data_IF_211168721490
#
_entry.id   IF_211168721490
#
_cell.length_a   1.000
_cell.length_b   1.000
_cell.length_c   1.000
_cell.angle_alpha   90.00
_cell.angle_beta   90.00
_cell.angle_gamma   90.00
#
_symmetry.space_group_name_H-M   'P 1'
#
loop_
_entity.id
_entity.type
_entity.pdbx_description
1 polymer ?
#
# COMPACT_ATOMS: atom_id res chain seq x y z
N UNK A 1 -21.00 -45.28 24.96
CA UNK A 1 -19.99 -45.39 23.48
C UNK A 1 -20.13 -43.38 23.13
N UNK A 2 -19.69 -42.93 23.45
CA UNK A 2 -19.63 -41.48 23.26
C UNK A 2 -19.09 -40.99 22.56
N UNK A 3 -19.67 -40.07 21.23
CA UNK A 3 -19.29 -40.28 20.08
C UNK A 3 -18.62 -38.61 20.29
N UNK A 4 -17.09 -38.53 20.61
CA UNK A 4 -16.56 -36.99 20.73
C UNK A 4 -16.77 -36.52 19.32
N UNK A 5 -17.09 -35.41 19.23
CA UNK A 5 -17.49 -34.37 18.56
C UNK A 5 -16.18 -33.98 18.36
N UNK A 6 -16.00 -34.18 16.44
CA UNK A 6 -14.50 -33.93 16.23
C UNK A 6 -14.77 -32.32 16.04
N UNK A 7 -13.86 -31.19 16.79
CA UNK A 7 -13.50 -30.25 16.39
C UNK A 7 -12.69 -29.97 15.01
N UNK A 8 -14.04 -29.13 14.08
CA UNK A 8 -14.06 -29.21 12.91
C UNK A 8 -12.50 -28.26 12.91
N UNK A 9 -11.68 -28.49 12.01
CA UNK A 9 -10.59 -27.44 11.62
C UNK A 9 -10.87 -26.33 11.06
N UNK A 10 -10.38 -25.25 11.86
CA UNK A 10 -10.71 -24.02 11.40
C UNK A 10 -10.79 -23.47 10.23
N UNK A 11 -11.70 -23.01 9.43
CA UNK A 11 -12.06 -22.50 8.27
C UNK A 11 -10.69 -21.55 8.11
N UNK A 12 -9.68 -22.24 7.07
CA UNK A 12 -8.51 -21.35 6.87
C UNK A 12 -9.16 -19.96 6.15
N UNK A 13 -9.50 -19.37 6.36
CA UNK A 13 -9.79 -17.85 5.30
C UNK A 13 -8.91 -17.34 4.55
N UNK A 14 -9.14 -17.05 3.55
CA UNK A 14 -8.14 -16.50 2.76
C UNK A 14 -7.36 -15.15 3.09
N UNK A 15 -6.39 -15.39 2.93
CA UNK A 15 -5.44 -14.57 4.09
C UNK A 15 -4.99 -13.37 3.15
N UNK A 16 -5.02 -13.50 1.79
CA UNK A 16 -5.29 -12.71 0.81
C UNK A 16 -6.37 -11.50 0.78
N UNK A 17 -7.60 -12.37 0.37
CA UNK A 17 -8.86 -11.78 0.88
C UNK A 17 -8.86 -10.57 2.09
N UNK A 18 -8.81 -10.97 3.05
CA UNK A 18 -8.50 -10.62 4.24
C UNK A 18 -7.40 -9.15 4.32
N UNK A 19 -6.59 -9.46 3.89
CA UNK A 19 -5.45 -8.70 4.19
C UNK A 19 -6.18 -7.42 2.72
N UNK A 20 -6.89 -7.69 2.17
CA UNK A 20 -7.36 -6.53 1.01
C UNK A 20 -8.42 -6.07 1.63
N UNK A 21 -9.12 -6.63 2.71
CA UNK A 21 -10.02 -6.14 3.24
C UNK A 21 -9.71 -5.41 4.02
N UNK A 22 -8.85 -5.30 5.27
CA UNK A 22 -7.95 -4.52 6.11
C UNK A 22 -7.53 -3.49 5.06
N UNK A 23 -6.67 -3.48 3.78
CA UNK A 23 -6.62 -2.46 3.28
C UNK A 23 -7.60 -1.20 2.82
N UNK A 24 -8.51 -1.94 2.11
CA UNK A 24 -9.72 -0.46 2.41
C UNK A 24 -10.10 0.28 3.86
N UNK A 25 -9.90 -0.47 4.75
CA UNK A 25 -10.61 -0.41 6.03
C UNK A 25 -9.03 1.30 6.17
N UNK A 26 -7.90 0.77 6.20
CA UNK A 26 -7.08 1.45 6.04
C UNK A 26 -7.07 2.93 5.19
N UNK A 27 -7.52 2.33 4.15
CA UNK A 27 -7.45 3.24 3.50
C UNK A 27 -8.45 4.09 3.46
N UNK A 28 -9.52 3.93 3.80
CA UNK A 28 -10.72 5.13 3.83
C UNK A 28 -10.52 5.83 5.44
N UNK A 29 -9.55 4.89 6.40
CA UNK A 29 -9.99 5.78 8.06
C UNK A 29 -8.24 6.24 8.25
N UNK A 30 -7.38 5.69 7.65
CA UNK A 30 -5.54 5.72 8.09
C UNK A 30 -5.97 4.86 9.12
N UNK A 31 -4.43 4.81 9.26
CA UNK A 31 -3.77 4.08 10.63
C UNK A 31 -4.47 4.42 12.14
N UNK A 32 -4.28 5.53 12.10
CA UNK A 32 -5.12 6.30 13.07
C UNK A 32 -6.81 5.31 13.57
N UNK A 33 -7.50 6.27 12.41
CA UNK A 33 -9.10 6.05 12.31
C UNK A 33 -9.22 4.58 12.15
N UNK A 34 -8.62 3.25 12.00
CA UNK A 34 -8.89 2.26 11.74
C UNK A 34 -8.94 1.42 13.08
N UNK A 35 -10.38 0.94 13.69
CA UNK A 35 -9.98 0.08 15.13
C UNK A 35 -10.01 -1.06 14.70
N UNK A 36 -9.32 -1.72 15.78
CA UNK A 36 -9.73 -3.53 15.64
C UNK A 36 -10.75 -4.15 15.67
N UNK A 37 -11.71 -3.53 15.63
CA UNK A 37 -13.70 -3.86 15.60
C UNK A 37 -13.87 -3.77 13.85
N UNK A 38 -13.33 -2.01 13.37
CA UNK A 38 -13.72 -1.78 11.73
C UNK A 38 -12.52 -3.33 10.99
N UNK A 39 -11.66 -2.86 11.49
CA UNK A 39 -10.62 -4.32 10.76
C UNK A 39 -11.31 -5.74 10.53
N UNK A 40 -11.67 -6.19 11.64
CA UNK A 40 -11.98 -7.37 12.27
C UNK A 40 -13.27 -8.08 11.36
N UNK A 41 -14.35 -7.06 11.51
CA UNK A 41 -15.66 -7.04 10.90
C UNK A 41 -15.61 -6.74 9.20
N UNK A 42 -15.00 -6.11 8.98
CA UNK A 42 -14.45 -6.00 7.29
C UNK A 42 -13.82 -7.20 6.81
N UNK A 43 -12.55 -7.87 7.19
CA UNK A 43 -12.12 -8.84 6.93
C UNK A 43 -13.10 -10.63 7.24
N UNK A 44 -14.00 -10.29 8.09
CA UNK A 44 -14.94 -11.46 8.50
C UNK A 44 -14.39 -12.05 9.14
N UNK A 45 -13.33 -11.49 10.04
CA UNK A 45 -12.30 -12.63 11.02
C UNK A 45 -12.57 -12.11 12.60
N UNK A 46 -12.06 -13.13 13.36
CA UNK A 46 -12.09 -12.90 14.75
C UNK A 46 -10.79 -12.20 15.44
N UNK A 47 -11.10 -11.47 16.27
CA UNK A 47 -8.78 -10.66 16.84
C UNK A 47 -7.85 -11.84 16.97
N UNK A 48 -8.57 -12.89 17.18
CA UNK A 48 -7.33 -14.00 17.88
C UNK A 48 -7.27 -14.33 16.37
N UNK A 49 -7.66 -14.79 15.35
CA UNK A 49 -7.44 -14.79 13.84
C UNK A 49 -6.48 -13.97 12.76
N UNK A 50 -7.10 -12.39 13.68
CA UNK A 50 -5.81 -11.39 12.88
C UNK A 50 -4.58 -11.63 13.54
N UNK A 51 -4.40 -11.69 15.41
CA UNK A 51 -3.18 -11.67 15.94
C UNK A 51 -2.41 -12.68 15.03
N UNK A 52 -3.15 -13.57 15.21
CA UNK A 52 -2.17 -14.62 14.67
C UNK A 52 -2.39 -16.01 13.04
N UNK A 53 -2.61 -14.54 12.64
CA UNK A 53 -2.48 -14.70 11.03
C UNK A 53 -1.56 -13.26 10.49
N UNK A 54 -1.64 -11.76 10.99
CA UNK A 54 -1.00 -10.79 10.99
C UNK A 54 0.11 -9.91 11.98
N UNK A 55 -0.16 -10.77 12.93
CA UNK A 55 0.76 -10.19 14.05
C UNK A 55 -0.18 -9.42 14.80
N UNK A 56 0.19 -7.95 15.13
CA UNK A 56 -0.26 -6.83 15.45
C UNK A 56 -1.20 -5.68 14.32
N UNK A 57 -1.90 -4.77 14.64
CA UNK A 57 -2.39 -3.56 14.10
C UNK A 57 -1.23 -3.03 13.07
N UNK A 58 0.09 -2.79 13.56
CA UNK A 58 0.66 -2.18 13.07
C UNK A 58 1.94 -3.14 12.08
N UNK A 59 1.57 -4.74 12.18
CA UNK A 59 2.25 -5.40 11.27
C UNK A 59 1.35 -5.79 10.36
N UNK A 60 -0.22 -5.91 10.36
CA UNK A 60 -1.14 -5.80 9.63
C UNK A 60 -1.09 -4.76 8.70
N UNK A 61 -1.19 -3.10 8.87
CA UNK A 61 -0.89 -2.11 7.96
C UNK A 61 0.28 -2.07 7.36
N UNK A 62 1.42 -2.85 7.53
CA UNK A 62 2.65 -2.68 6.53
C UNK A 62 2.44 -3.75 5.86
N UNK A 63 1.52 -4.79 6.44
CA UNK A 63 1.64 -5.57 4.83
C UNK A 63 0.37 -5.65 3.99
N UNK A 64 -0.53 -4.45 4.28
CA UNK A 64 -1.65 -3.54 3.72
C UNK A 64 -0.51 -2.40 2.44
N UNK A 65 0.33 -1.82 3.34
CA UNK A 65 0.89 -1.14 2.43
C UNK A 65 2.09 -1.96 1.11
N UNK A 66 2.37 -2.94 1.48
CA UNK A 66 2.75 -4.07 0.75
C UNK A 66 2.21 -3.97 -0.25
N UNK A 67 0.60 -4.83 0.14
CA UNK A 67 -0.42 -4.93 -0.97
C UNK A 67 -0.36 -3.76 -1.96
N UNK A 68 -0.66 -2.47 -1.09
CA UNK A 68 -1.22 -1.20 -1.99
C UNK A 68 0.14 -1.36 -3.28
N UNK A 69 1.01 -1.15 -2.46
CA UNK A 69 2.17 -1.12 -3.46
C UNK A 69 2.45 -1.89 -4.56
N UNK A 70 2.09 -3.22 -4.71
CA UNK A 70 2.21 -4.33 -5.41
C UNK A 70 1.18 -4.58 -6.37
N UNK A 71 0.01 -3.78 -5.96
CA UNK A 71 -1.20 -3.54 -7.02
C UNK A 71 -1.65 -2.85 -7.76
N UNK A 72 -1.05 -1.42 -6.79
CA UNK A 72 -1.11 -0.16 -7.58
C UNK A 72 -0.29 1.02 -7.67
N UNK A 73 0.76 0.43 -7.18
CA UNK A 73 2.26 1.50 -7.56
C UNK A 73 2.91 0.35 -8.44
N UNK A 74 2.73 -0.33 -9.30
CA UNK A 74 3.41 -1.23 -10.48
C UNK A 74 3.58 -0.12 -11.61
N UNK A 75 3.09 0.89 -11.53
CA UNK A 75 3.02 1.91 -12.88
C UNK A 75 4.20 2.78 -12.66
N UNK A 76 5.01 3.23 -11.53
CA UNK A 76 6.35 3.76 -11.29
C UNK A 76 7.04 3.12 -11.93
N UNK A 77 7.68 1.68 -11.45
CA UNK A 77 8.49 1.04 -12.07
C UNK A 77 8.32 0.72 -13.75
N UNK A 78 6.82 0.28 -14.42
CA UNK A 78 6.85 0.77 -15.57
C UNK A 78 7.42 1.67 -16.47
N UNK A 79 7.09 3.03 -15.46
CA UNK A 79 7.21 4.18 -15.85
C UNK A 79 8.74 4.55 -16.08
N UNK A 80 9.35 4.39 -15.37
CA UNK A 80 10.89 4.17 -14.86
C UNK A 80 11.52 3.73 -16.36
N UNK A 81 11.29 2.51 -17.05
CA UNK A 81 11.46 1.41 -17.68
C UNK A 81 11.10 2.27 -19.16
N UNK A 82 11.01 3.42 -19.20
CA UNK A 82 10.38 4.04 -20.78
C UNK A 82 11.54 4.19 -21.13
N UNK A 83 11.31 4.87 -22.30
CA UNK A 83 12.97 4.63 -22.97
C UNK A 83 13.17 6.00 -23.34
N UNK A 84 12.28 7.34 -23.17
CA UNK A 84 12.25 8.50 -22.96
C UNK A 84 11.80 8.97 -21.90
N UNK A 85 12.93 10.13 -21.27
CA UNK A 85 12.16 11.00 -20.58
C UNK A 85 10.55 11.49 -20.01
N UNK A 86 10.62 11.91 -21.36
CA UNK A 86 9.00 12.32 -22.05
C UNK A 86 7.99 11.23 -21.81
N UNK A 87 8.28 9.67 -22.21
CA UNK A 87 7.71 8.80 -21.80
C UNK A 87 7.61 8.25 -20.49
N UNK A 88 8.54 8.47 -20.03
CA UNK A 88 8.71 8.18 -17.90
C UNK A 88 7.71 9.48 -17.47
N UNK A 89 7.88 10.60 -17.41
CA UNK A 89 6.97 11.34 -17.39
C UNK A 89 4.92 11.00 -17.88
N UNK A 90 4.91 10.82 -18.87
CA UNK A 90 3.48 10.56 -19.29
C UNK A 90 3.20 9.62 -19.00
N UNK A 91 3.94 8.23 -18.57
CA UNK A 91 3.74 7.36 -17.96
C UNK A 91 3.17 7.17 -16.35
N UNK A 92 4.23 8.35 -15.69
CA UNK A 92 4.03 8.45 -14.26
C UNK A 92 2.74 9.65 -13.84
N UNK A 93 2.34 10.24 -14.60
CA UNK A 93 1.22 11.16 -14.60
C UNK A 93 -0.18 10.31 -15.20
N UNK A 94 -0.24 9.66 -15.67
CA UNK A 94 -1.59 8.79 -16.52
C UNK A 94 -1.47 7.79 -15.37
N UNK A 95 -0.31 6.83 -14.96
CA UNK A 95 -0.39 5.89 -13.91
C UNK A 95 -1.19 6.57 -12.73
N UNK A 96 -0.48 7.69 -11.78
CA UNK A 96 -1.24 8.42 -10.76
C UNK A 96 -2.96 8.92 -11.09
N UNK A 97 -3.14 9.28 -12.13
CA UNK A 97 -4.50 9.51 -12.89
C UNK A 97 -5.52 8.15 -12.16
N UNK A 98 -4.86 7.11 -13.28
CA UNK A 98 -5.37 6.17 -13.29
C UNK A 98 -5.10 5.10 -11.58
N UNK A 99 -4.56 5.19 -10.79
CA UNK A 99 -4.61 4.96 -9.29
C UNK A 99 -5.01 5.37 -8.17
N UNK A 100 -5.72 6.85 -8.87
CA UNK A 100 -6.30 8.02 -7.97
C UNK A 100 -7.98 7.96 -8.20
N UNK A 101 -7.97 7.36 -9.32
CA UNK A 101 -9.88 7.29 -10.31
C UNK A 101 -10.19 5.68 -10.12
N UNK A 102 -9.60 5.21 -10.04
CA UNK A 102 -9.83 3.57 -10.50
C UNK A 102 -9.61 2.45 -9.28
N UNK A 103 -11.10 2.20 -9.18
CA UNK A 103 -11.59 0.99 -8.07
C UNK A 103 -12.42 1.77 -6.94
N UNK A 104 -12.78 0.74 -5.91
CA UNK A 104 -13.56 1.26 -4.96
C UNK A 104 -12.87 2.10 -3.73
N UNK A 105 -11.60 2.41 -3.74
CA UNK A 105 -10.50 3.22 -2.85
C UNK A 105 -9.69 4.36 -4.11
N UNK A 106 -10.26 5.59 -3.87
CA UNK A 106 -10.38 6.78 -4.49
C UNK A 106 -8.63 7.41 -4.02
N UNK A 107 -7.98 8.08 -4.44
CA UNK A 107 -6.76 8.61 -3.69
C UNK A 107 -6.17 8.25 -3.76
N UNK A 108 -4.66 8.68 -3.32
CA UNK A 108 -3.43 7.94 -2.57
C UNK A 108 -3.43 7.43 -0.97
N UNK A 109 -3.07 6.20 -0.77
CA UNK A 109 -3.12 5.65 0.32
C UNK A 109 -1.64 6.67 1.19
N UNK A 110 -0.60 6.43 0.19
CA UNK A 110 0.57 7.48 1.14
C UNK A 110 0.24 8.48 1.56
N UNK A 111 -0.22 9.56 0.46
CA UNK A 111 -0.86 10.76 0.89
C UNK A 111 -1.62 10.71 1.94
N UNK A 112 -2.81 9.85 2.36
CA UNK A 112 -3.77 9.91 3.21
C UNK A 112 -2.84 8.94 4.57
N UNK A 113 -1.91 8.19 4.47
CA UNK A 113 -1.30 8.05 5.77
C UNK A 113 0.03 8.65 6.30
N UNK A 114 0.18 9.68 5.52
CA UNK A 114 1.37 10.99 5.49
C UNK A 114 0.68 12.11 6.41
N UNK A 115 -0.62 12.07 5.53
CA UNK A 115 -1.21 13.29 6.62
C UNK A 115 -1.83 12.63 7.99
N UNK A 116 -2.19 11.35 7.69
CA UNK A 116 -3.25 11.12 9.32
C UNK A 116 -1.89 10.62 10.23
N UNK A 117 -0.51 11.00 9.68
CA UNK A 117 0.54 10.77 10.49
C UNK A 117 1.06 11.25 11.01
N UNK A 118 0.69 12.87 11.15
CA UNK A 118 1.52 13.46 12.53
C UNK A 118 1.03 13.64 13.60
N UNK A 119 0.38 12.80 14.25
CA UNK A 119 -0.10 12.24 15.39
C UNK A 119 0.56 10.53 15.84
N UNK A 120 1.04 9.47 14.51
CA UNK A 120 1.13 8.46 14.78
C UNK A 120 2.30 8.14 15.17
N UNK A 121 2.68 6.71 15.72
CA UNK A 121 3.52 6.32 16.14
C UNK A 121 5.33 6.38 15.20
N UNK A 122 6.15 7.01 15.75
CA UNK A 122 7.05 7.55 14.54
C UNK A 122 7.42 6.22 13.90
N UNK A 123 7.27 5.06 14.43
CA UNK A 123 7.70 3.94 13.00
C UNK A 123 7.12 3.70 12.02
N UNK A 124 5.40 4.01 12.00
CA UNK A 124 4.76 4.22 11.07
C UNK A 124 4.92 4.81 10.04
N UNK A 125 5.09 6.18 10.66
CA UNK A 125 5.71 7.29 9.98
C UNK A 125 6.57 7.09 9.14
N UNK A 126 8.04 6.71 9.73
CA UNK A 126 9.34 6.77 9.48
C UNK A 126 8.91 5.33 8.16
N UNK A 127 8.51 4.60 8.22
CA UNK A 127 8.15 3.15 7.45
C UNK A 127 7.51 3.65 5.94
N UNK A 128 6.05 4.72 5.88
CA UNK A 128 5.41 5.64 5.32
C UNK A 128 6.39 6.27 4.54
N UNK A 129 7.17 6.80 5.04
CA UNK A 129 8.12 8.01 4.28
C UNK A 129 9.76 7.12 3.56
N UNK A 130 9.96 6.20 4.30
CA UNK A 130 11.06 5.58 3.81
C UNK A 130 10.49 5.05 2.19
N UNK A 131 8.91 4.77 2.29
CA UNK A 131 8.92 3.94 0.88
C UNK A 131 8.55 5.03 -0.12
N UNK A 132 7.61 6.31 0.17
CA UNK A 132 8.04 7.31 -0.41
C UNK A 132 9.28 7.87 -1.15
N UNK A 133 10.19 8.13 -0.32
CA UNK A 133 11.33 8.64 -0.54
C UNK A 133 12.57 7.68 -1.55
N UNK A 134 12.05 6.26 -1.53
CA UNK A 134 12.85 5.31 -2.56
C UNK A 134 11.99 5.38 -3.88
N UNK A 135 10.79 5.51 -3.92
CA UNK A 135 10.08 5.71 -5.28
C UNK A 135 10.52 6.66 -6.02
N UNK A 136 10.74 7.80 -4.84
CA UNK A 136 11.15 9.78 -5.46
C UNK A 136 12.71 9.12 -5.88
N UNK A 137 13.61 8.65 -5.33
CA UNK A 137 14.70 8.58 -6.07
C UNK A 137 14.70 7.84 -6.91
N UNK A 138 14.53 6.77 -7.07
CA UNK A 138 14.18 6.32 -8.72
C UNK A 138 14.46 7.05 -9.44
N UNK A 139 12.87 7.71 -9.24
CA UNK A 139 12.77 8.28 -10.38
C UNK A 139 13.56 9.92 -10.32
N UNK A 140 13.60 10.30 -9.50
CA UNK A 140 15.03 11.43 -10.10
C UNK A 140 16.54 10.54 -10.56
N UNK A 141 16.64 10.13 -10.38
CA UNK A 141 17.85 9.01 -10.54
C UNK A 141 17.41 8.52 -12.14
N UNK A 142 16.46 8.59 -12.97
CA UNK A 142 16.05 7.76 -14.02
C UNK A 142 16.00 9.71 -14.55
N UNK A 143 15.73 9.97 -14.29
CA UNK A 143 15.50 11.45 -15.29
C UNK A 143 16.88 12.00 -15.10
N UNK A 144 17.62 11.81 -14.45
CA UNK A 144 18.98 12.44 -14.11
C UNK A 144 19.97 11.66 -14.99
N UNK A 145 19.87 10.40 -15.62
CA UNK A 145 20.51 9.28 -16.96
C UNK A 145 19.83 10.25 -18.16
N UNK A 146 18.43 10.83 -18.28
CA UNK A 146 18.11 11.58 -19.31
C UNK A 146 18.65 12.36 -19.40
N UNK A 147 19.01 13.85 -18.58
CA UNK A 147 19.73 14.83 -18.34
C UNK A 147 21.29 14.82 -19.27
N UNK A 148 22.12 13.51 -18.59
CA UNK A 148 23.27 12.84 -18.80
C UNK A 148 23.22 12.69 -20.26
N UNK A 149 22.73 11.91 -20.43
CA UNK A 149 22.02 11.85 -22.02
C UNK A 149 21.78 12.52 -22.73
N UNK A 150 21.64 13.59 -22.52
CA UNK A 150 21.22 14.97 -23.59
C UNK A 150 19.56 14.45 -24.35
N UNK A 151 18.66 14.17 -23.76
CA UNK A 151 17.18 13.82 -23.72
C UNK A 151 16.83 15.41 -23.37
N UNK A 152 16.62 16.24 -22.75
CA UNK A 152 16.47 17.56 -22.25
C UNK A 152 17.36 18.31 -21.19
N UNK A 153 17.05 19.85 -21.53
CA UNK A 153 18.06 20.56 -21.04
C UNK A 153 17.39 21.15 -19.33
N UNK A 154 17.94 21.48 -18.52
CA UNK A 154 17.57 22.11 -17.19
C UNK A 154 17.47 23.30 -17.68
N UNK A 155 16.54 24.41 -17.80
CA UNK A 155 16.54 26.16 -17.80
C UNK A 155 17.12 26.32 -16.60
N UNK A 156 18.46 26.85 -16.80
CA UNK A 156 18.76 27.56 -15.50
C UNK A 156 18.05 29.31 -15.52
#
# INVERSE_FOLDING_TARGET
MEKVASRGRPREFDTELALGAALRVFWAKGYEGASLSDLTDEMGITRPSLYAAFGNKEALFRQALDLYERDKLTYIGDAIEAPTARAVAERLLMGSVDAATTGDCKGCMGVIASVACQSVEPSIRDDVNARAESSRRAIIARMQQAIDAGEFRVAT
#
